data_IF_238612086066
#
_entry.id   IF_238612086066
#
_cell.length_a   1.000
_cell.length_b   1.000
_cell.length_c   1.000
_cell.angle_alpha   90.00
_cell.angle_beta   90.00
_cell.angle_gamma   90.00
#
_symmetry.space_group_name_H-M   'P 1'
#
loop_
_entity.id
_entity.type
_entity.pdbx_description
1 polymer ?
#
# COMPACT_ATOMS: atom_id res chain seq x y z
N UNK A 1 -19.33 2.81 18.66
CA UNK A 1 -18.23 2.50 18.15
C UNK A 1 -18.86 3.36 16.64
N UNK A 2 -17.77 3.85 15.67
CA UNK A 2 -17.97 4.44 14.38
C UNK A 2 -18.26 3.68 13.30
N UNK A 3 -17.94 2.49 13.51
CA UNK A 3 -18.18 1.18 12.65
C UNK A 3 -19.36 0.49 13.01
N UNK A 4 -20.63 1.35 14.13
CA UNK A 4 -21.29 0.56 14.42
C UNK A 4 -22.76 1.65 14.04
N UNK A 5 -22.57 2.95 13.51
CA UNK A 5 -23.03 3.77 12.89
C UNK A 5 -24.44 3.53 11.97
N UNK A 6 -25.77 4.12 12.40
CA UNK A 6 -26.88 3.60 11.00
C UNK A 6 -26.50 4.33 9.94
N UNK A 7 -25.55 4.83 9.56
CA UNK A 7 -24.92 5.53 8.90
C UNK A 7 -23.84 4.67 7.84
N UNK A 8 -23.85 4.36 6.44
CA UNK A 8 -23.06 3.40 6.12
C UNK A 8 -21.70 4.53 5.55
N UNK A 9 -21.99 4.99 5.52
CA UNK A 9 -20.83 6.65 5.17
C UNK A 9 -20.20 6.27 6.40
N UNK A 10 -20.64 6.56 7.57
CA UNK A 10 -19.64 6.95 8.61
C UNK A 10 -19.43 5.76 9.19
N UNK A 11 -20.20 4.28 9.28
CA UNK A 11 -19.57 3.16 9.52
C UNK A 11 -18.24 2.88 8.07
N UNK A 12 -17.89 3.16 6.98
CA UNK A 12 -16.77 2.57 6.00
C UNK A 12 -15.67 3.70 6.77
N UNK A 13 -15.88 4.82 7.39
CA UNK A 13 -14.86 5.69 7.68
C UNK A 13 -14.33 5.24 9.17
N UNK A 14 -15.90 4.46 9.98
CA UNK A 14 -15.12 3.97 11.06
C UNK A 14 -14.02 2.62 11.30
N UNK A 15 -14.50 1.66 10.18
CA UNK A 15 -13.91 0.79 9.63
C UNK A 15 -12.22 1.26 9.35
N UNK A 16 -12.54 2.18 8.24
CA UNK A 16 -10.89 2.66 8.15
C UNK A 16 -10.27 3.28 9.22
N UNK A 17 -10.54 3.79 9.95
CA UNK A 17 -10.11 4.20 11.57
C UNK A 17 -9.45 2.99 11.83
N UNK A 18 -10.59 1.98 12.56
CA UNK A 18 -10.50 0.56 13.30
C UNK A 18 -9.44 0.11 12.82
N UNK A 19 -9.65 -0.26 11.58
CA UNK A 19 -9.40 -2.00 10.70
C UNK A 19 -7.80 -1.63 10.30
N UNK A 20 -7.69 -0.60 9.29
CA UNK A 20 -6.86 0.48 8.60
C UNK A 20 -5.51 0.88 9.66
N UNK A 21 -6.11 1.62 10.39
CA UNK A 21 -4.79 2.73 10.89
C UNK A 21 -4.59 1.78 12.53
N UNK A 22 -5.36 1.78 12.99
CA UNK A 22 -5.24 1.04 14.62
C UNK A 22 -4.89 -0.23 15.06
N UNK A 23 -5.51 -1.37 14.27
CA UNK A 23 -6.22 -2.87 14.64
C UNK A 23 -4.35 -3.61 14.72
N UNK A 24 -3.51 -3.26 13.74
CA UNK A 24 -2.37 -3.58 13.40
C UNK A 24 -1.19 -3.35 14.21
N UNK A 25 -1.95 -2.18 15.50
CA UNK A 25 -1.13 -2.10 16.94
C UNK A 25 -0.88 -3.16 18.07
N UNK A 26 -2.42 -3.90 18.07
CA UNK A 26 -2.80 -4.74 18.73
C UNK A 26 -3.96 -5.84 18.32
N UNK A 27 -3.46 -5.81 17.48
CA UNK A 27 -4.23 -7.35 16.65
C UNK A 27 -3.37 -7.55 15.27
N UNK A 28 -3.28 -9.03 15.10
CA UNK A 28 -2.69 -9.81 13.91
C UNK A 28 -3.58 -9.25 12.61
N UNK A 29 -2.79 -8.82 11.57
CA UNK A 29 -3.28 -8.17 10.05
C UNK A 29 -3.92 -8.93 9.47
N UNK A 30 -4.37 -10.13 10.01
CA UNK A 30 -5.59 -10.95 9.24
C UNK A 30 -6.74 -10.02 9.84
N UNK A 31 -7.07 -9.61 10.79
CA UNK A 31 -8.15 -8.52 11.42
C UNK A 31 -8.18 -7.61 10.74
N UNK A 32 -6.81 -6.93 10.17
CA UNK A 32 -6.77 -5.13 9.31
C UNK A 32 -7.62 -6.19 7.92
N UNK A 33 -7.43 -6.90 7.33
CA UNK A 33 -7.91 -7.82 5.86
C UNK A 33 -9.37 -7.64 6.21
N UNK A 34 -9.58 -8.51 6.85
CA UNK A 34 -11.58 -8.74 7.55
C UNK A 34 -11.97 -7.36 7.05
N UNK A 35 -11.65 -6.39 8.00
CA UNK A 35 -11.76 -5.35 7.96
C UNK A 35 -11.86 -4.28 6.97
N UNK A 36 -11.02 -4.29 6.36
CA UNK A 36 -10.48 -3.29 4.95
C UNK A 36 -11.75 -4.10 3.68
N UNK A 37 -11.39 -5.49 3.81
CA UNK A 37 -12.55 -6.09 2.92
C UNK A 37 -14.38 -5.55 2.88
N UNK A 38 -14.09 -5.80 4.29
CA UNK A 38 -15.77 -4.86 4.90
C UNK A 38 -15.99 -3.45 4.50
N UNK A 39 -14.77 -2.28 4.99
CA UNK A 39 -15.10 -1.21 4.45
C UNK A 39 -15.24 -1.02 2.72
N UNK A 40 -14.03 -1.66 2.57
CA UNK A 40 -14.48 -1.36 0.82
C UNK A 40 -15.70 -1.81 0.30
N UNK A 41 -16.54 -3.11 0.38
CA UNK A 41 -17.50 -3.18 0.22
C UNK A 41 -19.13 -2.26 0.40
N UNK A 42 -18.74 -1.54 1.47
CA UNK A 42 -19.70 -0.58 2.67
C UNK A 42 -19.29 0.51 1.64
N UNK A 43 -18.36 1.15 1.09
CA UNK A 43 -18.16 1.91 0.80
C UNK A 43 -18.16 2.12 -0.81
N UNK A 44 -18.04 1.33 -1.37
CA UNK A 44 -18.71 0.79 -3.23
C UNK A 44 -20.07 0.63 -2.97
N UNK A 45 -20.55 0.15 -1.94
CA UNK A 45 -22.41 0.16 -1.86
C UNK A 45 -22.83 1.43 -1.82
N UNK A 46 -22.46 2.21 -0.71
CA UNK A 46 -22.95 3.55 -0.44
C UNK A 46 -22.39 4.87 -1.38
N UNK A 47 -21.79 4.81 -2.00
CA UNK A 47 -21.11 5.69 -3.46
C UNK A 47 -19.83 6.35 -2.29
N UNK A 48 -19.21 5.63 -1.47
CA UNK A 48 -18.44 6.38 -0.75
C UNK A 48 -16.72 6.28 -1.19
N UNK A 49 -16.65 6.33 -2.81
CA UNK A 49 -15.36 5.57 -3.54
C UNK A 49 -14.03 6.28 -2.64
N UNK A 50 -14.13 7.21 -2.19
CA UNK A 50 -12.97 7.47 -1.74
C UNK A 50 -12.25 6.23 -0.47
N UNK A 51 -13.17 6.18 0.14
CA UNK A 51 -13.01 5.41 1.44
C UNK A 51 -12.72 4.28 1.35
N UNK A 52 -13.57 4.08 -0.06
CA UNK A 52 -13.30 2.42 -0.69
C UNK A 52 -12.01 2.02 -0.91
N UNK A 53 -11.29 2.79 -1.94
CA UNK A 53 -10.42 2.61 -2.37
C UNK A 53 -9.46 2.77 -1.76
N UNK A 54 -9.12 3.84 0.15
CA UNK A 54 -8.64 3.72 0.99
C UNK A 54 -8.12 2.13 1.73
N UNK A 55 -9.71 1.60 1.64
CA UNK A 55 -9.81 0.33 1.99
C UNK A 55 -8.94 -0.84 1.14
N UNK A 56 -9.18 -0.47 -0.01
CA UNK A 56 -8.45 -1.47 -0.84
C UNK A 56 -6.99 -1.26 -1.35
N UNK A 57 -6.00 0.24 -0.78
CA UNK A 57 -4.35 0.17 -0.56
C UNK A 57 -4.06 -0.48 1.22
N UNK A 58 -5.49 -0.75 1.84
CA UNK A 58 -4.83 -1.09 3.15
C UNK A 58 -4.45 -2.68 3.34
N UNK A 59 -5.67 -3.20 2.40
CA UNK A 59 -5.88 -4.66 2.03
C UNK A 59 -4.81 -5.00 1.47
N UNK A 60 -4.36 -4.47 0.70
CA UNK A 60 -3.23 -4.77 -0.24
C UNK A 60 -1.54 -4.89 1.10
N UNK A 61 -1.81 -4.24 1.62
CA UNK A 61 -0.57 -3.48 2.38
C UNK A 61 -0.70 -4.72 3.57
N UNK A 62 -2.01 -5.00 4.13
CA UNK A 62 -2.12 -6.24 5.12
C UNK A 62 -1.81 -7.44 4.30
N UNK A 63 -2.32 -7.56 3.10
CA UNK A 63 -1.83 -9.15 2.26
C UNK A 63 -0.66 -9.37 2.07
N UNK A 64 0.10 -8.46 1.70
CA UNK A 64 1.73 -8.75 1.33
C UNK A 64 2.32 -9.52 2.77
N UNK A 65 2.17 -9.00 3.88
CA UNK A 65 2.87 -9.48 5.35
C UNK A 65 1.65 -10.57 6.32
N UNK A 66 0.67 -11.20 5.59
CA UNK A 66 0.22 -12.09 5.95
C UNK A 66 0.48 -13.35 5.27
N UNK A 67 -0.67 -14.36 5.42
CA UNK A 67 -0.03 -15.80 5.01
C UNK A 67 -1.27 -15.83 3.80
N UNK A 68 -1.02 -15.35 2.53
CA UNK A 68 -2.08 -15.05 1.49
C UNK A 68 -0.86 -15.55 0.16
N UNK A 69 -0.81 -16.16 -1.11
CA UNK A 69 -0.40 -16.17 -1.73
C UNK A 69 -0.09 -14.62 -2.79
N UNK A 70 0.88 -14.40 -2.65
CA UNK A 70 1.67 -13.07 -3.77
C UNK A 70 0.43 -13.22 -5.45
N UNK A 71 0.10 -14.02 -6.07
CA UNK A 71 0.03 -14.34 -7.23
C UNK A 71 -1.46 -13.38 -6.86
N UNK A 72 -1.83 -14.03 -5.81
CA UNK A 72 -3.37 -13.80 -5.50
C UNK A 72 -3.83 -12.09 -5.57
N UNK A 73 -2.59 -11.79 -4.14
CA UNK A 73 -2.69 -10.28 -3.92
C UNK A 73 -2.19 -9.68 -5.36
N UNK A 74 -1.50 -9.81 -6.58
CA UNK A 74 -1.47 -8.79 -7.54
C UNK A 74 -2.27 -9.00 -8.54
N UNK A 75 -2.98 -9.98 -8.30
CA UNK A 75 -4.96 -9.84 -9.69
C UNK A 75 -5.42 -9.18 -8.34
N UNK A 76 -5.56 -8.94 -7.19
CA UNK A 76 -6.40 -8.03 -6.47
C UNK A 76 -5.84 -6.26 -6.84
N UNK A 77 -4.75 -5.76 -6.83
CA UNK A 77 -4.13 -4.97 -6.55
C UNK A 77 -4.32 -4.54 -8.07
N UNK A 78 -3.67 -5.57 -9.35
CA UNK A 78 -4.49 -4.62 -10.13
C UNK A 78 -5.88 -4.29 -10.83
N UNK A 79 -6.62 -5.05 -10.25
CA UNK A 79 -8.09 -4.64 -10.10
C UNK A 79 -8.10 -3.46 -9.52
N UNK A 80 -7.54 -2.97 -8.62
CA UNK A 80 -7.99 -1.94 -7.53
C UNK A 80 -6.99 -0.59 -8.59
N UNK A 81 -6.17 -1.25 -8.59
CA UNK A 81 -5.74 0.09 -9.51
C UNK A 81 -6.25 0.42 -10.80
N UNK A 82 -6.63 -0.15 -11.59
CA UNK A 82 -7.65 0.20 -12.73
C UNK A 82 -8.88 0.83 -12.05
N UNK A 83 -9.35 0.46 -10.90
CA UNK A 83 -10.73 1.40 -10.36
C UNK A 83 -10.00 2.92 -9.67
N UNK A 84 -8.56 2.54 -9.15
CA UNK A 84 -8.09 3.85 -8.61
C UNK A 84 -8.00 5.16 -9.82
N UNK A 85 -7.87 4.52 -11.09
CA UNK A 85 -7.49 5.18 -12.02
C UNK A 85 -9.09 5.58 -12.84
N UNK A 86 -9.88 4.98 -12.84
CA UNK A 86 -11.40 4.99 -13.44
C UNK A 86 -11.91 6.13 -12.59
N UNK A 87 -11.75 6.17 -11.40
CA UNK A 87 -12.46 6.81 -10.32
C UNK A 87 -11.30 8.33 -10.05
N UNK A 88 -10.25 8.66 -10.90
CA UNK A 88 -9.44 9.52 -11.09
C UNK A 88 -8.74 9.91 -9.83
N UNK A 89 -8.74 8.87 -8.93
CA UNK A 89 -7.86 8.64 -7.48
C UNK A 89 -6.57 8.58 -7.58
N UNK A 90 -6.03 9.92 -7.77
CA UNK A 90 -4.60 9.69 -8.22
C UNK A 90 -3.81 9.47 -6.85
N UNK A 91 -3.92 10.47 -5.98
CA UNK A 91 -3.38 10.38 -4.11
C UNK A 91 -3.03 8.95 -4.02
N UNK A 92 -4.25 7.83 -4.09
CA UNK A 92 -4.28 6.74 -3.39
C UNK A 92 -3.43 6.02 -4.19
N UNK A 93 -3.56 6.19 -5.74
CA UNK A 93 -3.09 5.34 -6.92
C UNK A 93 -1.02 5.78 -6.50
N UNK A 94 -0.84 6.96 -6.32
CA UNK A 94 0.38 7.36 -5.80
C UNK A 94 0.80 5.97 -4.85
N UNK A 95 0.08 6.07 -3.34
CA UNK A 95 0.38 5.22 -2.67
C UNK A 95 0.65 3.39 -3.02
N UNK A 96 -0.37 3.60 -3.86
CA UNK A 96 -0.68 1.39 -4.11
C UNK A 96 0.15 1.18 -5.53
N UNK A 97 0.59 1.82 -6.13
CA UNK A 97 2.02 1.66 -7.50
C UNK A 97 3.28 1.02 -6.64
N UNK A 98 3.53 1.79 -5.84
CA UNK A 98 4.51 1.18 -5.05
C UNK A 98 3.98 -0.31 -4.22
N UNK A 99 3.40 -0.54 -3.88
CA UNK A 99 2.58 -1.44 -3.38
C UNK A 99 2.68 -2.67 -4.27
N UNK A 100 2.05 -2.53 -5.20
CA UNK A 100 2.19 -3.18 -6.93
C UNK A 100 3.22 -4.37 -7.44
N UNK A 101 4.12 -2.99 -6.72
CA UNK A 101 5.57 -3.01 -7.73
C UNK A 101 6.17 -3.74 -6.53
N UNK A 102 6.53 -3.29 -5.23
CA UNK A 102 6.66 -4.49 -4.16
C UNK A 102 6.02 -6.24 -4.33
N UNK A 103 4.77 -6.29 -4.52
CA UNK A 103 4.70 -7.71 -5.00
C UNK A 103 4.96 -8.15 -5.89
N UNK A 104 4.59 -7.59 -7.24
CA UNK A 104 6.32 -8.16 -8.13
C UNK A 104 7.25 -8.85 -7.78
N UNK A 105 8.20 -7.36 -7.07
CA UNK A 105 9.36 -7.91 -6.77
C UNK A 105 9.66 -9.20 -5.98
N UNK A 106 8.90 -9.30 -5.25
CA UNK A 106 8.78 -10.46 -4.01
C UNK A 106 8.02 -11.98 -4.60
N UNK A 107 7.21 -11.49 -5.71
CA UNK A 107 6.98 -12.89 -7.16
C UNK A 107 8.07 -13.25 -7.63
N UNK A 108 9.13 -12.13 -8.32
CA UNK A 108 10.19 -12.54 -8.90
C UNK A 108 10.39 -12.80 -10.40
N UNK A 109 9.28 -12.78 -11.05
CA UNK A 109 9.02 -13.39 -12.02
C UNK A 109 8.95 -12.06 -13.15
N UNK A 110 10.25 -12.07 -14.04
CA UNK A 110 10.38 -11.58 -15.06
C UNK A 110 11.25 -9.93 -14.49
N UNK A 111 11.95 -9.66 -13.31
CA UNK A 111 12.38 -8.57 -12.94
C UNK A 111 13.80 -8.82 -12.53
N UNK A 112 14.62 -7.93 -13.65
CA UNK A 112 15.74 -7.78 -13.59
C UNK A 112 17.14 -7.65 -12.03
N UNK A 113 16.33 -6.54 -11.52
CA UNK A 113 16.81 -6.70 -9.97
C UNK A 113 16.02 -6.43 -9.08
N UNK A 114 15.25 -7.19 -8.30
CA UNK A 114 14.21 -8.09 -7.55
C UNK A 114 14.57 -6.68 -5.89
N UNK A 115 15.97 -6.34 -5.86
CA UNK A 115 15.63 -5.06 -4.62
C UNK A 115 15.61 -3.62 -5.34
N UNK A 116 15.50 -3.21 -6.66
CA UNK A 116 15.39 -1.97 -7.27
C UNK A 116 13.55 -2.23 -7.33
N UNK A 117 12.84 -1.33 -6.48
CA UNK A 117 11.36 -1.08 -6.34
C UNK A 117 11.25 -0.07 -7.68
N UNK A 118 11.03 -0.86 -8.27
CA UNK A 118 10.83 -0.32 -9.73
C UNK A 118 10.92 -1.13 -11.04
N UNK A 119 9.86 -0.89 -11.99
CA UNK A 119 9.60 -2.07 -12.74
C UNK A 119 8.22 -1.85 -13.64
N UNK A 120 7.64 -2.82 -14.01
CA UNK A 120 6.58 -3.18 -14.72
C UNK A 120 5.19 -1.85 -14.55
N UNK A 121 5.17 -1.57 -13.37
CA UNK A 121 3.36 -0.99 -13.16
C UNK A 121 4.35 0.20 -12.15
N UNK A 122 5.66 0.45 -12.06
CA UNK A 122 5.87 1.61 -11.33
C UNK A 122 7.30 1.82 -11.60
N UNK A 123 7.68 3.29 -12.34
CA UNK A 123 8.64 3.40 -12.95
C UNK A 123 8.96 4.71 -11.72
N UNK A 124 10.29 4.36 -10.64
CA UNK A 124 10.51 5.06 -9.68
C UNK A 124 11.30 7.24 -9.83
N UNK A 125 11.83 6.51 -10.95
CA UNK A 125 12.25 8.10 -11.51
C UNK A 125 11.34 8.78 -11.72
N UNK A 126 10.05 8.09 -12.59
CA UNK A 126 8.77 9.07 -12.86
C UNK A 126 8.10 9.63 -11.69
N UNK A 127 7.77 9.30 -10.59
CA UNK A 127 7.37 9.47 -9.42
C UNK A 127 8.02 10.55 -8.58
N UNK A 128 9.68 10.51 -8.93
CA UNK A 128 10.34 12.06 -8.12
C UNK A 128 9.71 12.74 -8.29
N UNK A 129 9.39 13.77 -9.07
CA UNK A 129 8.09 15.32 -9.07
C UNK A 129 7.42 14.65 -8.00
N UNK A 130 6.69 13.78 -7.75
CA UNK A 130 5.00 13.83 -6.92
C UNK A 130 5.88 13.84 -5.69
N UNK A 131 6.97 13.07 -5.54
CA UNK A 131 8.09 12.18 -3.92
C UNK A 131 7.97 13.44 -3.54
N UNK A 132 8.85 14.40 -4.46
CA UNK A 132 9.30 15.26 -3.76
C UNK A 132 8.19 16.74 -2.49
N UNK A 133 7.31 16.74 -3.30
CA UNK A 133 5.90 16.92 -2.55
C UNK A 133 4.99 15.75 -1.53
N UNK A 134 5.28 15.05 -1.45
CA UNK A 134 4.64 14.00 -1.02
C UNK A 134 5.61 13.41 0.22
N UNK A 135 6.27 13.86 1.16
CA UNK A 135 7.00 13.03 2.29
C UNK A 135 6.16 11.73 2.62
N UNK A 136 5.31 11.93 2.42
CA UNK A 136 4.86 10.56 3.85
C UNK A 136 4.98 9.18 2.32
N UNK A 137 4.36 9.53 1.25
CA UNK A 137 4.88 8.63 -0.01
C UNK A 137 6.35 8.38 -0.16
N UNK A 138 6.89 9.22 -0.23
CA UNK A 138 8.79 8.87 0.02
C UNK A 138 8.73 8.22 1.16
N UNK A 139 8.45 8.23 2.06
CA UNK A 139 9.17 7.36 2.99
C UNK A 139 8.27 6.13 2.88
N UNK A 140 7.38 5.73 2.75
CA UNK A 140 6.66 4.67 2.19
C UNK A 140 7.26 3.98 1.64
N UNK A 141 8.00 4.66 0.32
CA UNK A 141 8.65 3.53 -0.93
C UNK A 141 9.64 3.50 -0.08
N UNK A 142 10.81 4.67 0.51
CA UNK A 142 11.92 3.87 0.87
C UNK A 142 11.83 2.91 1.93
N UNK A 143 10.79 2.32 2.47
CA UNK A 143 10.46 1.49 3.60
C UNK A 143 10.35 0.42 2.98
N UNK A 144 9.51 0.32 2.22
CA UNK A 144 9.95 -1.06 1.17
C UNK A 144 11.32 -1.04 0.16
N UNK A 145 11.78 -0.47 -0.12
CA UNK A 145 13.34 -0.62 -0.95
C UNK A 145 14.14 -0.74 0.18
N UNK A 146 14.02 0.23 1.55
CA UNK A 146 14.60 -1.43 2.34
C UNK A 146 14.51 -2.53 2.59
N UNK A 147 12.85 -2.86 2.98
CA UNK A 147 12.54 -4.42 3.30
C UNK A 147 13.11 -5.61 1.82
N UNK A 148 12.95 -4.72 0.82
CA UNK A 148 13.50 -5.59 -0.36
C UNK A 148 15.20 -5.67 -0.58
N UNK A 149 15.78 -4.81 0.17
CA UNK A 149 17.27 -4.72 0.03
C UNK A 149 17.30 -5.75 0.83
N UNK A 150 17.15 -5.67 2.25
CA UNK A 150 17.07 -6.58 3.05
C UNK A 150 16.50 -7.91 2.95
N UNK A 151 15.74 -8.02 1.63
CA UNK A 151 15.64 -9.76 1.49
C UNK A 151 16.39 -10.32 0.64
N UNK A 152 16.97 -9.38 0.11
CA UNK A 152 17.76 -9.72 -1.32
C UNK A 152 19.47 -9.61 -0.83
N UNK A 153 19.64 -9.21 0.81
CA UNK A 153 21.28 -9.04 0.71
C UNK A 153 21.96 -7.82 0.25
N UNK A 154 21.16 -6.64 -0.79
CA UNK A 154 22.30 -5.50 -0.62
C UNK A 154 22.45 -5.11 0.06
N UNK A 155 23.20 -4.88 1.05
CA UNK A 155 23.59 -4.16 1.84
C UNK A 155 23.81 -2.50 1.74
N UNK A 156 24.64 -2.11 0.22
CA UNK A 156 25.45 -1.17 -0.10
C UNK A 156 24.06 0.12 -0.07
N UNK A 157 22.96 -0.51 -0.93
CA UNK A 157 21.61 -0.18 -0.18
C UNK A 157 20.93 0.17 -0.03
N UNK A 158 21.10 -0.35 1.09
CA UNK A 158 20.34 -0.45 3.21
C UNK A 158 21.64 0.81 3.37
N UNK A 159 22.83 1.08 3.39
CA UNK A 159 23.86 1.96 4.00
C UNK A 159 23.20 3.65 3.11
N UNK A 160 22.84 3.41 1.68
CA UNK A 160 22.59 4.59 0.81
C UNK A 160 20.98 4.99 1.19
N UNK A 161 20.50 3.80 1.69
CA UNK A 161 18.85 4.80 1.62
C UNK A 161 18.77 5.00 3.52
N UNK A 162 19.61 4.40 4.03
CA UNK A 162 19.86 4.78 5.86
C UNK A 162 20.41 6.46 5.75
N UNK A 163 21.33 6.42 5.10
CA UNK A 163 22.11 7.71 4.97
C UNK A 163 21.17 8.55 4.84
N UNK A 164 20.04 8.97 3.49
CA UNK A 164 18.85 9.73 3.18
C UNK A 164 18.18 10.03 3.87
N UNK A 165 17.79 9.04 5.21
CA UNK A 165 17.07 9.30 6.10
C UNK A 165 17.66 10.10 7.65
N UNK A 166 18.86 9.90 7.80
CA UNK A 166 19.61 10.32 8.89
C UNK A 166 19.65 12.00 8.49
N UNK A 167 19.96 12.37 7.30
CA UNK A 167 20.43 14.14 6.65
C UNK A 167 19.09 14.59 6.37
N UNK A 168 17.73 13.97 6.26
CA UNK A 168 16.46 14.60 6.32
C UNK A 168 16.03 15.07 7.69
N UNK A 169 16.35 14.68 8.73
CA UNK A 169 15.86 14.55 10.18
C UNK A 169 17.60 15.37 11.02
N UNK A 170 18.24 16.17 10.16
CA UNK A 170 19.48 17.03 10.84
C UNK A 170 18.68 18.77 10.65
#
# INVERSE_FOLDING_TARGET
>A
MLDQSPSKQARTRGFLTMHGMLSQWYRPFEFGLEGSKVGYLLGMECGDFDYALYHANHFIAFALVSPVGLTEVESDVAIFCQQMQDFNMGTILTFTLPLWQFCLNLIGDGIDDPAGLSGEVMVLEEQEASLKTHLLARTVIQLYQLQLATLYDRFRLIEEILSVFVANHE
#
